data_IF_671429518616
#
_entry.id   IF_671429518616
#
_cell.length_a   1.000
_cell.length_b   1.000
_cell.length_c   1.000
_cell.angle_alpha   90.00
_cell.angle_beta   90.00
_cell.angle_gamma   90.00
#
_symmetry.space_group_name_H-M   'P 1'
#
loop_
_entity.id
_entity.type
_entity.pdbx_description
1 polymer ?
#
# COMPACT_ATOMS: atom_id res chain seq x y z
N UNK A 1 9.10 -18.50 -18.94
CA UNK A 1 8.49 -17.97 -17.08
C UNK A 1 7.85 -18.79 -16.87
N UNK A 2 7.79 -19.33 -15.62
CA UNK A 2 7.58 -20.58 -14.86
C UNK A 2 6.90 -19.58 -13.52
N UNK A 3 5.41 -19.73 -14.13
CA UNK A 3 4.39 -18.75 -12.96
C UNK A 3 3.13 -19.72 -12.92
N UNK A 4 2.30 -19.65 -11.94
CA UNK A 4 1.19 -21.15 -11.98
C UNK A 4 0.09 -20.00 -12.55
N UNK A 5 -0.21 -19.50 -13.77
CA UNK A 5 -0.92 -18.59 -14.60
C UNK A 5 -1.67 -19.84 -16.00
N UNK A 6 -2.73 -19.88 -16.16
CA UNK A 6 -3.85 -20.16 -17.25
C UNK A 6 -3.30 -19.61 -18.60
N UNK A 7 -3.49 -18.19 -18.54
CA UNK A 7 -3.62 -17.42 -19.60
C UNK A 7 -2.77 -15.90 -19.44
N UNK A 8 -2.24 -15.42 -19.43
CA UNK A 8 -0.90 -13.70 -18.97
C UNK A 8 -2.39 -12.89 -18.98
N UNK A 9 -3.38 -13.04 -20.06
CA UNK A 9 -4.31 -11.80 -20.21
C UNK A 9 -5.32 -12.07 -19.45
N UNK A 10 -5.32 -13.45 -18.73
CA UNK A 10 -6.72 -13.89 -17.39
C UNK A 10 -6.14 -13.41 -16.15
N UNK A 11 -4.76 -13.11 -16.09
CA UNK A 11 -4.41 -13.47 -14.86
C UNK A 11 -5.08 -12.48 -13.77
N UNK A 12 -5.40 -11.23 -14.16
CA UNK A 12 -6.18 -10.41 -13.22
C UNK A 12 -7.45 -10.79 -13.09
N UNK A 13 -8.78 -11.31 -13.79
CA UNK A 13 -9.60 -11.72 -13.93
C UNK A 13 -9.90 -13.26 -13.10
N UNK A 14 -8.72 -14.16 -13.27
CA UNK A 14 -8.75 -15.66 -12.44
C UNK A 14 -8.54 -15.60 -11.15
N UNK A 15 -7.61 -14.19 -10.94
CA UNK A 15 -7.11 -13.99 -9.29
C UNK A 15 -8.24 -13.51 -8.40
N UNK A 16 -8.73 -12.58 -9.19
CA UNK A 16 -10.61 -12.25 -8.79
C UNK A 16 -11.29 -12.70 -8.71
N UNK A 17 -11.60 -13.90 -9.60
CA UNK A 17 -12.20 -14.91 -9.77
C UNK A 17 -12.14 -16.08 -8.30
N UNK A 18 -10.98 -16.67 -8.04
CA UNK A 18 -10.13 -17.14 -7.04
C UNK A 18 -10.69 -16.58 -5.62
N UNK A 19 -10.39 -15.27 -5.66
CA UNK A 19 -10.02 -13.93 -4.14
C UNK A 19 -11.88 -14.58 -3.77
N UNK A 20 -12.51 -14.30 -4.90
CA UNK A 20 -14.14 -14.10 -4.39
C UNK A 20 -14.56 -15.50 -4.01
N UNK A 21 -14.43 -16.75 -4.54
CA UNK A 21 -14.69 -17.97 -3.83
C UNK A 21 -14.16 -18.52 -2.34
N UNK A 22 -12.34 -17.59 -2.19
CA UNK A 22 -11.81 -17.88 -0.94
C UNK A 22 -12.26 -16.93 0.08
N UNK A 23 -12.98 -15.80 -0.46
CA UNK A 23 -13.37 -14.66 0.94
C UNK A 23 -15.01 -14.21 1.07
N UNK A 24 -15.66 -14.71 -0.03
CA UNK A 24 -16.80 -14.58 0.00
C UNK A 24 -17.54 -14.27 1.72
N UNK A 25 -17.28 -14.42 2.55
CA UNK A 25 -17.53 -13.57 3.91
C UNK A 25 -17.48 -12.64 3.89
N UNK A 26 -16.42 -12.02 3.30
CA UNK A 26 -15.60 -10.83 4.10
C UNK A 26 -16.03 -9.63 2.66
N UNK A 27 -15.99 -10.00 1.35
CA UNK A 27 -15.82 -9.42 0.20
C UNK A 27 -16.95 -9.88 -0.87
N UNK A 28 -16.97 -8.57 -1.84
CA UNK A 28 -17.80 -9.02 -2.94
C UNK A 28 -16.95 -8.69 -4.10
N UNK A 29 -16.91 -9.08 -5.20
CA UNK A 29 -16.09 -8.97 -6.85
C UNK A 29 -17.21 -8.97 -7.20
N UNK A 30 -17.03 -7.41 -8.06
CA UNK A 30 -17.71 -6.97 -9.65
C UNK A 30 -17.17 -7.14 -10.59
N UNK A 31 -18.04 -7.75 -11.70
CA UNK A 31 -17.33 -8.04 -13.02
C UNK A 31 -17.88 -7.00 -14.04
N UNK A 32 -17.03 -6.40 -15.11
CA UNK A 32 -17.83 -5.50 -15.78
C UNK A 32 -18.26 -4.14 -15.58
N UNK A 33 -17.59 -3.48 -14.87
CA UNK A 33 -16.12 -3.33 -14.33
C UNK A 33 -16.14 -3.70 -13.12
N UNK A 34 -14.57 -4.37 -13.43
CA UNK A 34 -13.94 -5.26 -11.94
C UNK A 34 -13.61 -4.12 -11.04
N UNK A 35 -14.21 -4.16 -9.73
CA UNK A 35 -13.72 -3.87 -8.53
C UNK A 35 -14.55 -4.77 -7.41
N UNK A 36 -13.92 -4.54 -6.15
CA UNK A 36 -14.10 -5.38 -5.16
C UNK A 36 -14.72 -4.49 -3.94
N UNK A 37 -15.94 -4.66 -3.32
CA UNK A 37 -16.59 -4.03 -2.65
C UNK A 37 -16.95 -5.22 -0.94
N UNK A 38 -16.77 -4.63 0.24
CA UNK A 38 -17.01 -5.22 1.33
C UNK A 38 -18.47 -5.62 1.38
N UNK A 39 -18.44 -7.25 1.72
CA UNK A 39 -19.57 -7.78 1.78
C UNK A 39 -20.86 -7.43 2.17
N UNK A 40 -20.63 -6.74 3.99
CA UNK A 40 -21.75 -6.30 4.79
C UNK A 40 -21.27 -5.04 4.31
N UNK A 41 -21.99 -4.13 3.81
CA UNK A 41 -21.86 -2.43 3.98
C UNK A 41 -22.30 -1.57 5.11
N UNK A 42 -21.69 -1.03 5.01
CA UNK A 42 -21.52 -0.37 6.84
C UNK A 42 -23.10 0.46 6.48
N UNK A 43 -23.92 0.70 7.78
CA UNK A 43 -25.17 1.49 7.76
C UNK A 43 -24.60 3.00 6.90
N UNK A 44 -25.73 3.73 6.66
CA UNK A 44 -26.24 5.02 6.28
C UNK A 44 -25.33 6.25 6.98
N UNK A 45 -24.63 7.19 6.11
CA UNK A 45 -23.83 8.05 6.99
C UNK A 45 -22.44 7.89 7.13
N UNK A 46 -21.64 6.95 6.60
CA UNK A 46 -20.64 6.50 7.00
C UNK A 46 -19.91 6.91 5.71
N UNK A 47 -18.50 7.61 5.92
CA UNK A 47 -17.66 8.02 4.58
C UNK A 47 -17.00 7.19 4.31
N UNK A 48 -17.15 6.96 2.71
CA UNK A 48 -16.84 5.81 1.91
C UNK A 48 -15.25 5.84 2.21
N UNK A 49 -14.39 4.66 2.07
CA UNK A 49 -13.33 4.26 1.72
C UNK A 49 -12.99 3.68 -0.11
N UNK A 50 -12.19 4.19 -1.01
CA UNK A 50 -11.93 3.85 -2.15
C UNK A 50 -10.18 3.98 -2.66
N UNK A 51 -9.60 2.86 -3.02
CA UNK A 51 -8.50 2.69 -3.32
C UNK A 51 -8.34 1.94 -4.74
N UNK A 52 -7.17 1.93 -4.98
CA UNK A 52 -6.85 0.95 -6.03
C UNK A 52 -5.45 1.34 -7.02
N UNK A 53 -5.18 0.53 -7.80
CA UNK A 53 -4.31 0.56 -8.64
C UNK A 53 -3.60 -0.77 -9.40
N UNK A 54 -2.82 -0.80 -10.12
CA UNK A 54 -2.30 -2.12 -10.84
C UNK A 54 -2.46 -3.21 -9.65
N UNK A 55 -2.43 -4.76 -10.18
CA UNK A 55 -2.51 -5.08 -9.77
C UNK A 55 -0.90 -5.74 -9.41
N UNK A 56 -0.72 -7.19 -9.15
CA UNK A 56 0.98 -7.46 -8.78
C UNK A 56 1.30 -7.34 -7.35
N UNK A 57 0.78 -6.23 -6.50
CA UNK A 57 1.00 -6.21 -5.29
C UNK A 57 0.29 -6.72 -3.79
N UNK A 58 -0.43 -7.98 -4.39
CA UNK A 58 -1.47 -8.42 -3.00
C UNK A 58 -0.67 -8.57 -1.90
N UNK A 59 -1.32 -8.38 -0.96
CA UNK A 59 -2.66 -8.12 -0.95
C UNK A 59 -3.09 -7.00 -0.82
N UNK A 60 -2.29 -6.06 -1.21
CA UNK A 60 -2.69 -4.29 -1.66
C UNK A 60 -3.64 -4.48 -2.81
N UNK A 61 -4.68 -3.71 -3.13
CA UNK A 61 -5.61 -3.53 -2.35
C UNK A 61 -6.45 -3.91 -1.87
N UNK A 62 -7.31 -5.26 -2.83
CA UNK A 62 -8.25 -5.85 -2.27
C UNK A 62 -8.27 -6.99 -0.95
N UNK A 63 -7.03 -6.99 -0.49
CA UNK A 63 -7.42 -7.42 0.74
C UNK A 63 -7.08 -6.92 1.62
N UNK A 64 -7.39 -5.91 1.80
CA UNK A 64 -7.62 -4.53 2.52
C UNK A 64 -8.72 -4.07 2.35
N UNK A 65 -9.86 -4.63 1.80
CA UNK A 65 -11.13 -3.99 1.98
C UNK A 65 -12.10 -4.93 3.04
N UNK A 66 -12.85 -4.02 3.73
CA UNK A 66 -13.44 -4.42 4.79
C UNK A 66 -13.83 -3.71 5.98
N UNK A 67 -14.46 -4.10 6.85
CA UNK A 67 -14.77 -3.69 8.21
C UNK A 67 -13.14 -2.77 8.59
N UNK A 68 -13.35 -1.41 9.19
CA UNK A 68 -12.16 -1.11 9.93
C UNK A 68 -10.90 -0.75 8.92
N UNK A 69 -11.19 -0.99 7.61
CA UNK A 69 -10.41 -0.51 6.06
C UNK A 69 -10.91 0.14 4.90
N UNK A 70 -10.57 -0.54 3.94
CA UNK A 70 -11.36 0.18 2.53
C UNK A 70 -13.00 -0.76 2.33
N UNK A 71 -13.92 0.47 1.68
CA UNK A 71 -14.94 -0.07 1.54
C UNK A 71 -15.48 -0.75 0.22
N UNK A 72 -14.22 -0.36 -0.74
CA UNK A 72 -13.70 -1.07 -1.63
C UNK A 72 -12.65 -0.39 -2.31
N UNK A 73 -11.94 -1.63 -3.25
CA UNK A 73 -11.12 -1.77 -3.85
C UNK A 73 -10.93 -1.63 -5.52
N UNK A 74 -9.73 -0.82 -6.52
CA UNK A 74 -10.09 -1.24 -7.80
C UNK A 74 -9.09 -1.50 -8.35
N UNK A 75 -8.76 -3.05 -8.66
CA UNK A 75 -7.61 -4.05 -9.08
C UNK A 75 -7.33 -3.50 -10.83
N UNK A 76 -6.38 -2.39 -10.82
CA UNK A 76 -5.96 -2.46 -12.67
C UNK A 76 -5.38 -3.76 -12.68
N UNK A 77 -4.53 -3.81 -14.84
CA UNK A 77 -4.11 -4.59 -14.74
C UNK A 77 -3.07 -4.51 -14.43
N UNK A 78 -1.88 -5.97 -14.43
CA UNK A 78 -0.61 -6.35 -13.73
C UNK A 78 0.61 -4.71 -13.71
N UNK A 79 1.17 -4.09 -12.76
CA UNK A 79 1.26 -3.00 -12.77
C UNK A 79 0.69 -1.54 -13.51
N UNK A 80 -0.59 -1.63 -14.01
CA UNK A 80 -1.19 -1.04 -14.49
C UNK A 80 -1.91 -0.19 -14.01
N UNK A 81 -2.31 1.23 -13.83
CA UNK A 81 -3.86 2.07 -13.48
C UNK A 81 -4.79 1.55 -13.82
N UNK A 82 -5.86 1.30 -13.03
CA UNK A 82 -7.17 1.13 -12.84
C UNK A 82 -7.74 2.39 -14.15
N UNK A 83 -8.79 2.48 -15.37
CA UNK A 83 -9.62 3.01 -15.75
C UNK A 83 -10.14 3.70 -14.93
N UNK A 84 -10.29 5.06 -15.56
CA UNK A 84 -11.91 5.74 -14.61
C UNK A 84 -13.10 5.47 -14.20
N UNK A 85 -13.57 4.47 -14.83
CA UNK A 85 -14.85 3.95 -15.06
C UNK A 85 -15.39 2.66 -13.40
N UNK A 86 -14.07 2.12 -13.75
CA UNK A 86 -14.05 1.16 -12.65
C UNK A 86 -14.11 1.77 -10.98
N UNK A 87 -13.40 2.90 -11.60
CA UNK A 87 -13.04 3.98 -9.86
C UNK A 87 -14.39 4.35 -9.44
N UNK A 88 -14.90 4.97 -10.32
CA UNK A 88 -16.53 5.61 -10.33
C UNK A 88 -17.12 4.67 -9.87
N UNK A 89 -17.43 3.64 -10.42
CA UNK A 89 -18.31 2.28 -10.14
C UNK A 89 -18.01 1.54 -8.69
N UNK A 90 -16.82 2.13 -8.28
CA UNK A 90 -16.69 1.82 -7.25
C UNK A 90 -16.55 2.78 -5.90
N UNK A 91 -16.58 3.77 -6.27
CA UNK A 91 -17.17 5.33 -5.33
C UNK A 91 -18.54 5.13 -5.42
N UNK A 92 -19.42 5.00 -6.46
CA UNK A 92 -20.86 5.09 -6.01
C UNK A 92 -21.20 3.55 -5.00
N UNK A 93 -20.39 2.78 -5.57
CA UNK A 93 -20.73 1.51 -4.54
C UNK A 93 -20.07 2.23 -3.28
N UNK A 94 -19.17 2.85 -3.10
CA UNK A 94 -18.68 3.11 -1.85
C UNK A 94 -19.84 4.28 -0.83
N UNK A 95 -20.32 4.83 -1.46
CA UNK A 95 -21.07 6.37 -1.06
C UNK A 95 -22.07 5.52 -0.14
N UNK A 96 -22.69 6.19 0.80
CA UNK A 96 -23.45 6.17 2.01
C UNK A 96 -23.83 7.33 2.60
N UNK A 97 -23.65 8.48 1.78
CA UNK A 97 -24.35 9.38 1.78
C UNK A 97 -23.22 10.34 2.35
N UNK A 98 -22.34 10.17 2.83
CA UNK A 98 -21.23 11.07 3.88
C UNK A 98 -19.93 11.66 3.19
N UNK A 99 -20.33 11.30 1.70
CA UNK A 99 -19.22 11.36 0.60
C UNK A 99 -17.85 9.79 0.49
N UNK A 100 -16.98 10.42 -0.10
CA UNK A 100 -16.14 9.14 -0.35
C UNK A 100 -14.60 10.02 -0.11
N UNK A 101 -13.88 9.29 0.57
CA UNK A 101 -12.25 9.58 0.16
C UNK A 101 -11.23 8.46 -0.49
N UNK A 102 -10.80 9.03 -1.69
CA UNK A 102 -9.98 8.13 -2.20
C UNK A 102 -8.21 8.44 -1.35
N UNK A 103 -8.05 7.59 -1.17
CA UNK A 103 -6.76 6.82 -1.29
C UNK A 103 -5.98 6.52 -2.00
N UNK A 104 -5.29 7.49 -3.11
CA UNK A 104 -4.10 7.13 -4.49
C UNK A 104 -2.65 7.07 -3.76
N UNK A 105 -1.82 5.85 -4.23
CA UNK A 105 -0.58 5.85 -4.39
C UNK A 105 -0.01 6.99 -5.50
N UNK A 106 0.81 7.80 -5.24
CA UNK A 106 1.88 8.71 -6.05
C UNK A 106 2.06 7.96 -7.54
N UNK A 107 1.48 7.81 -8.59
CA UNK A 107 1.85 7.83 -9.65
C UNK A 107 0.81 8.32 -10.65
N UNK A 108 1.45 8.93 -11.82
CA UNK A 108 1.09 10.07 -12.59
C UNK A 108 -0.24 9.24 -13.22
N UNK A 109 -0.57 8.06 -13.64
CA UNK A 109 -1.68 7.20 -14.33
C UNK A 109 -2.89 7.49 -13.18
N UNK A 110 -2.73 6.70 -11.74
CA UNK A 110 -3.09 6.82 -10.70
C UNK A 110 -3.70 8.17 -10.12
N UNK A 111 -3.06 8.69 -10.48
CA UNK A 111 -3.44 10.46 -9.79
C UNK A 111 -4.61 10.59 -11.32
N UNK A 112 -4.24 10.88 -12.34
CA UNK A 112 -4.76 11.40 -13.53
C UNK A 112 -6.46 10.76 -13.26
N UNK A 113 -6.55 9.22 -13.04
CA UNK A 113 -7.23 8.10 -13.39
C UNK A 113 -8.27 8.69 -12.21
N UNK A 114 -7.85 8.35 -11.02
CA UNK A 114 -8.61 9.08 -9.71
C UNK A 114 -9.58 10.26 -9.50
N UNK A 115 -8.28 11.67 -10.11
CA UNK A 115 -8.71 12.76 -10.22
C UNK A 115 -10.33 12.56 -11.21
N UNK A 116 -9.69 12.45 -12.16
CA UNK A 116 -10.81 12.17 -13.65
C UNK A 116 -12.41 11.50 -13.02
N UNK A 117 -12.11 10.21 -12.35
CA UNK A 117 -13.08 9.44 -11.46
C UNK A 117 -14.30 10.38 -9.88
N UNK A 118 -13.15 11.51 -9.68
CA UNK A 118 -13.78 12.52 -8.58
C UNK A 118 -14.69 13.52 -9.68
N UNK A 119 -13.96 13.81 -10.34
CA UNK A 119 -14.42 14.68 -11.50
C UNK A 119 -16.13 14.07 -12.02
N UNK A 120 -15.85 13.40 -12.14
CA UNK A 120 -17.29 12.12 -12.86
C UNK A 120 -18.29 12.25 -11.77
N UNK A 121 -17.77 11.54 -10.13
CA UNK A 121 -18.76 11.38 -8.87
C UNK A 121 -19.61 12.83 -8.80
N UNK A 122 -18.46 13.70 -8.96
CA UNK A 122 -19.35 15.48 -8.99
C UNK A 122 -19.96 15.00 -9.31
N UNK A 123 -20.01 15.29 -10.67
CA UNK A 123 -21.42 14.99 -11.82
C UNK A 123 -22.58 14.02 -11.16
N UNK A 124 -22.48 13.56 -10.22
CA UNK A 124 -24.10 12.43 -9.45
C UNK A 124 -23.73 12.97 -8.24
N UNK A 125 -23.54 14.24 -8.11
CA UNK A 125 -23.68 14.56 -6.39
C UNK A 125 -23.13 13.74 -5.21
N UNK A 126 -22.25 12.91 -5.71
CA UNK A 126 -21.30 12.53 -4.65
C UNK A 126 -19.70 13.09 -4.72
N UNK A 127 -19.20 13.86 -3.22
CA UNK A 127 -18.51 14.49 -2.85
C UNK A 127 -17.48 13.43 -2.51
N UNK A 128 -16.21 13.66 -3.48
CA UNK A 128 -15.16 13.21 -3.17
C UNK A 128 -13.86 13.83 -2.36
N UNK A 129 -13.26 13.74 -1.79
CA UNK A 129 -11.31 13.86 -1.70
C UNK A 129 -10.81 13.17 -1.33
N UNK A 130 -9.46 13.70 -1.95
CA UNK A 130 -8.15 12.52 -2.16
C UNK A 130 -6.92 12.70 -1.06
N UNK A 131 -6.39 11.77 -0.90
CA UNK A 131 -5.11 11.68 -0.47
C UNK A 131 -4.14 10.74 -1.22
N UNK A 132 -3.20 11.98 -1.89
CA UNK A 132 -2.19 10.94 -2.34
C UNK A 132 -0.89 10.85 -1.32
N UNK A 133 -0.93 9.41 -1.75
CA UNK A 133 0.23 9.13 -0.64
C UNK A 133 1.62 8.50 -1.36
N UNK A 134 2.83 9.48 -0.51
CA UNK A 134 3.55 9.38 -0.91
C UNK A 134 4.99 9.22 0.13
N UNK A 135 5.00 8.21 0.36
CA UNK A 135 5.85 7.80 1.53
C UNK A 135 7.53 7.33 1.07
N UNK A 136 7.93 7.07 0.05
CA UNK A 136 9.00 6.70 -0.19
C UNK A 136 10.07 7.60 -0.32
N UNK A 137 11.15 7.32 0.13
CA UNK A 137 11.93 8.28 0.84
C UNK A 137 13.24 8.14 -0.22
N UNK A 138 13.14 7.13 -1.09
CA UNK A 138 14.64 6.54 -2.19
C UNK A 138 14.45 7.60 -3.09
N UNK A 139 13.68 8.46 -3.66
CA UNK A 139 14.04 9.06 -4.99
C UNK A 139 13.08 10.30 -4.90
N UNK A 140 13.03 11.92 -5.18
CA UNK A 140 11.89 12.31 -5.23
C UNK A 140 11.38 12.92 -6.32
N UNK A 141 12.04 12.33 -7.45
CA UNK A 141 11.28 12.05 -8.74
C UNK A 141 11.17 10.74 -9.72
N UNK A 142 10.52 10.06 -10.20
CA UNK A 142 10.70 8.79 -10.69
C UNK A 142 10.39 8.79 -12.08
N UNK A 143 10.36 8.02 -12.92
CA UNK A 143 9.90 7.62 -14.58
C UNK A 143 8.82 7.67 -14.46
N UNK A 144 7.90 7.21 -13.74
CA UNK A 144 6.28 7.44 -13.42
C UNK A 144 5.34 8.26 -12.32
N UNK A 145 6.54 9.17 -11.57
CA UNK A 145 6.14 9.80 -11.01
C UNK A 145 6.43 11.12 -10.46
N UNK A 146 5.75 12.46 -10.68
CA UNK A 146 6.59 13.85 -10.78
C UNK A 146 5.91 13.41 -8.56
N UNK A 147 7.33 13.63 -7.90
CA UNK A 147 7.12 14.14 -6.25
C UNK A 147 7.69 12.47 -5.91
N UNK A 148 7.66 11.64 -4.88
CA UNK A 148 7.87 10.78 -4.09
C UNK A 148 6.85 9.89 -4.90
N UNK A 149 7.20 8.58 -4.09
CA UNK A 149 7.03 7.47 -5.14
C UNK A 149 5.38 6.92 -3.77
N UNK A 150 4.08 6.42 -3.86
CA UNK A 150 3.37 5.88 -2.58
C UNK A 150 3.81 4.31 -2.90
N UNK A 151 4.04 3.76 -1.34
CA UNK A 151 4.44 2.34 -1.50
C UNK A 151 4.13 1.71 -0.62
N UNK A 152 4.60 1.23 0.52
CA UNK A 152 3.82 0.55 1.90
C UNK A 152 3.14 1.34 2.70
N UNK A 153 3.77 2.26 3.00
CA UNK A 153 3.13 3.44 3.80
C UNK A 153 1.60 3.95 3.53
N UNK A 154 1.16 3.08 2.64
CA UNK A 154 -0.71 3.23 1.93
C UNK A 154 -1.24 2.41 2.89
N UNK A 155 -0.73 1.11 3.67
CA UNK A 155 -1.74 0.66 4.36
C UNK A 155 -2.05 1.06 5.62
N UNK A 156 -1.07 1.89 6.15
CA UNK A 156 -1.06 2.42 7.42
C UNK A 156 -2.54 3.76 7.20
N UNK A 157 -2.80 4.38 6.35
CA UNK A 157 -3.35 5.66 5.57
C UNK A 157 -4.83 4.69 5.30
N UNK A 158 -4.67 3.85 4.49
CA UNK A 158 -6.36 2.62 4.65
C UNK A 158 -6.64 1.99 6.37
N UNK A 159 -5.63 1.60 6.63
CA UNK A 159 -6.00 1.23 8.26
C UNK A 159 -6.80 2.56 9.05
N UNK A 160 -5.71 3.83 9.41
CA UNK A 160 -6.31 4.59 9.61
C UNK A 160 -7.24 5.32 9.82
N UNK A 161 -7.30 5.82 8.35
CA UNK A 161 -8.69 6.67 7.48
C UNK A 161 -9.77 5.36 7.69
N UNK A 162 -9.93 4.52 7.38
CA UNK A 162 -10.77 3.58 8.16
C UNK A 162 -11.33 3.50 9.40
N UNK A 163 -10.44 3.20 10.06
CA UNK A 163 -10.80 3.37 11.70
C UNK A 163 -11.87 4.52 11.86
N UNK A 164 -11.43 5.54 11.41
CA UNK A 164 -11.62 7.04 11.73
C UNK A 164 -12.99 7.19 11.16
N UNK A 165 -13.17 6.65 9.67
CA UNK A 165 -14.73 6.60 8.77
C UNK A 165 -15.66 5.67 9.84
N UNK A 166 -14.65 4.16 10.29
CA UNK A 166 -15.62 3.27 11.21
C UNK A 166 -16.39 4.22 12.46
N UNK A 167 -15.70 4.75 12.90
CA UNK A 167 -16.12 5.70 14.12
C UNK A 167 -17.18 6.57 13.75
N UNK A 168 -17.36 7.02 12.94
CA UNK A 168 -18.73 8.01 12.40
C UNK A 168 -17.83 9.07 12.03
N UNK A 169 -16.49 9.68 12.04
CA UNK A 169 -16.41 10.75 11.69
C UNK A 169 -16.83 11.35 10.67
N UNK A 170 -16.80 12.76 10.61
CA UNK A 170 -17.22 13.49 8.79
C UNK A 170 -15.84 13.78 7.86
N UNK A 171 -16.30 13.71 6.54
CA UNK A 171 -15.54 13.24 5.17
C UNK A 171 -13.95 14.29 5.41
N UNK A 172 -14.35 15.67 6.22
CA UNK A 172 -12.90 16.63 6.57
C UNK A 172 -12.16 15.81 7.32
N UNK A 173 -12.98 15.31 8.59
CA UNK A 173 -11.77 14.87 9.52
C UNK A 173 -11.04 13.42 9.74
N UNK A 174 -11.74 12.93 8.35
CA UNK A 174 -11.24 11.28 7.88
C UNK A 174 -9.86 11.55 7.14
N UNK A 175 -10.23 12.90 5.73
CA UNK A 175 -9.41 13.44 5.35
C UNK A 175 -7.97 13.89 5.84
N UNK A 176 -7.85 14.76 7.22
CA UNK A 176 -7.09 15.08 8.10
C UNK A 176 -6.61 14.20 8.38
N UNK A 177 -7.62 12.95 9.11
CA UNK A 177 -6.47 11.86 9.32
C UNK A 177 -5.41 11.20 8.56
N UNK A 178 -6.00 10.85 7.33
CA UNK A 178 -5.82 10.51 6.35
C UNK A 178 -4.27 11.20 6.05
N UNK A 179 -4.02 12.22 6.19
CA UNK A 179 -3.27 13.33 5.53
C UNK A 179 -1.97 13.33 6.58
N UNK A 180 -2.48 13.79 7.72
CA UNK A 180 -1.54 13.33 9.06
C UNK A 180 -0.55 11.90 8.97
N UNK A 181 -2.04 11.13 8.48
CA UNK A 181 -1.07 9.57 8.42
C UNK A 181 0.26 9.62 7.24
N UNK A 182 0.13 10.37 6.50
CA UNK A 182 1.11 10.12 5.05
C UNK A 182 1.92 11.23 5.24
N UNK A 183 1.82 12.52 5.92
CA UNK A 183 2.84 13.29 6.39
C UNK A 183 3.82 12.67 7.91
N UNK A 184 3.55 11.89 8.93
CA UNK A 184 4.23 10.79 9.10
C UNK A 184 4.80 9.73 9.01
N UNK A 185 4.34 9.12 7.94
CA UNK A 185 4.80 8.13 7.41
C UNK A 185 6.16 8.16 6.34
N UNK A 186 6.91 7.50 6.76
CA UNK A 186 7.65 7.35 5.57
C UNK A 186 8.54 6.06 5.04
N UNK A 187 8.98 5.10 4.35
CA UNK A 187 9.08 3.97 3.42
C UNK A 187 10.23 4.09 2.80
N UNK A 188 11.57 2.99 2.35
CA UNK A 188 11.90 3.30 1.63
C UNK A 188 12.24 0.91 1.62
N UNK A 189 12.57 0.73 0.50
CA UNK A 189 12.91 -0.43 -0.36
C UNK A 189 14.38 -0.89 -0.72
N UNK A 190 14.66 -2.23 -0.69
CA UNK A 190 15.76 -2.94 -1.55
C UNK A 190 15.40 -4.39 -2.24
N UNK A 191 16.02 -4.27 -3.73
CA UNK A 191 15.26 -5.62 -4.34
C UNK A 191 16.62 -6.60 -4.29
N UNK A 192 16.97 -7.82 -3.80
CA UNK A 192 17.71 -8.68 -4.09
C UNK A 192 17.65 -9.62 -5.48
N UNK A 193 16.55 -8.89 -6.75
CA UNK A 193 16.43 -9.44 -7.55
C UNK A 193 15.07 -9.05 -8.30
N UNK A 194 15.12 -8.71 -9.58
CA UNK A 194 14.16 -8.31 -10.32
C UNK A 194 12.30 -9.71 -9.87
N UNK A 195 11.31 -8.88 -10.55
CA UNK A 195 9.97 -9.88 -10.51
C UNK A 195 9.66 -10.08 -11.89
N UNK A 196 8.63 -11.04 -12.41
CA UNK A 196 8.74 -11.34 -14.14
C UNK A 196 7.48 -11.03 -14.31
N UNK A 197 7.23 -9.98 -14.92
CA UNK A 197 5.15 -9.69 -15.08
C UNK A 197 5.00 -10.67 -16.11
N UNK A 198 3.94 -11.26 -15.54
CA UNK A 198 3.38 -12.32 -16.57
C UNK A 198 3.06 -12.33 -18.35
N UNK A 199 2.77 -11.08 -18.47
CA UNK A 199 2.50 -11.02 -20.11
C UNK A 199 4.14 -10.31 -20.29
N UNK A 200 4.90 -9.86 -19.76
CA UNK A 200 6.03 -9.44 -20.82
C UNK A 200 6.90 -10.83 -20.70
N UNK A 201 6.62 -12.03 -20.27
CA UNK A 201 7.53 -12.58 -19.75
C UNK A 201 9.52 -12.96 -19.56
N UNK A 202 9.54 -11.90 -19.28
CA UNK A 202 11.00 -11.39 -18.81
C UNK A 202 11.13 -10.84 -17.77
N UNK A 203 11.96 -10.85 -16.70
CA UNK A 203 12.75 -9.58 -15.88
C UNK A 203 12.07 -8.66 -16.13
N UNK A 204 11.83 -7.84 -14.80
CA UNK A 204 11.53 -6.64 -15.06
C UNK A 204 12.73 -5.62 -15.16
N UNK A 205 13.60 -6.01 -14.56
CA UNK A 205 15.38 -5.52 -14.92
C UNK A 205 16.46 -6.28 -14.58
N UNK A 206 17.69 -6.36 -15.04
CA UNK A 206 18.77 -6.97 -14.91
C UNK A 206 19.51 -6.50 -13.68
N UNK A 207 19.78 -7.58 -12.81
CA UNK A 207 20.97 -7.25 -11.38
C UNK A 207 22.09 -8.50 -11.41
N UNK A 208 23.07 -8.46 -11.02
CA UNK A 208 24.25 -9.21 -11.18
C UNK A 208 24.22 -9.98 -9.71
N UNK A 209 24.67 -11.18 -9.62
CA UNK A 209 24.72 -12.15 -8.48
C UNK A 209 24.77 -11.91 -7.16
N UNK A 210 25.96 -10.74 -7.41
CA UNK A 210 26.45 -10.19 -6.02
C UNK A 210 26.05 -8.69 -5.55
N UNK A 211 24.97 -7.74 -6.71
CA UNK A 211 24.42 -6.63 -6.64
C UNK A 211 23.01 -6.58 -5.87
N UNK A 212 22.79 -5.54 -5.51
CA UNK A 212 21.04 -5.04 -4.91
C UNK A 212 21.07 -3.62 -5.69
N UNK A 213 19.46 -3.75 -5.52
CA UNK A 213 19.11 -2.35 -5.92
C UNK A 213 18.12 -1.50 -4.57
N UNK A 214 19.32 -0.27 -4.42
CA UNK A 214 18.42 0.13 -2.96
C UNK A 214 17.60 1.85 -3.99
N UNK A 215 16.29 1.20 -2.69
CA UNK A 215 15.20 2.26 -3.20
C UNK A 215 14.11 1.70 -4.77
N UNK A 216 14.47 0.83 -5.00
CA UNK A 216 13.58 0.17 -5.73
C UNK A 216 12.44 0.49 -5.50
N UNK A 217 11.22 0.42 -7.02
CA UNK A 217 9.87 1.04 -6.72
C UNK A 217 9.22 -0.19 -6.68
N UNK A 218 8.00 -0.46 -5.99
CA UNK A 218 7.19 -1.68 -6.59
C UNK A 218 7.00 -2.30 -7.94
N UNK A 219 6.63 -1.57 -8.49
CA UNK A 219 6.93 -2.07 -10.02
C UNK A 219 8.25 -2.53 -10.75
N UNK A 220 9.23 -2.08 -10.37
CA UNK A 220 10.07 -2.64 -10.66
C UNK A 220 11.40 -1.36 -11.17
N UNK A 221 10.85 0.04 -10.65
CA UNK A 221 11.82 1.44 -10.82
C UNK A 221 13.07 1.43 -10.26
N UNK A 222 13.72 2.06 -10.68
CA UNK A 222 15.16 2.39 -10.60
C UNK A 222 15.53 2.80 -9.44
N UNK A 223 15.93 2.81 -8.21
CA UNK A 223 15.97 2.92 -6.86
C UNK A 223 17.39 4.20 -7.31
N UNK A 224 17.98 4.85 -6.61
CA UNK A 224 19.09 5.80 -6.35
C UNK A 224 20.34 5.20 -6.53
N UNK A 225 20.71 4.10 -6.10
CA UNK A 225 21.71 3.23 -6.59
C UNK A 225 21.62 1.85 -6.05
N UNK A 226 22.61 1.05 -7.28
CA UNK A 226 22.87 -0.09 -7.17
C UNK A 226 24.25 -0.36 -6.00
N UNK A 227 24.11 -1.23 -5.58
CA UNK A 227 25.30 -1.43 -4.21
C UNK A 227 25.40 -3.13 -4.35
N UNK A 228 26.66 -3.65 -3.73
CA UNK A 228 26.99 -5.19 -3.46
C UNK A 228 26.12 -5.71 -2.90
N UNK A 229 26.12 -7.06 -2.26
CA UNK A 229 24.87 -7.59 -1.23
C UNK A 229 25.94 -7.42 -0.29
N UNK A 230 25.30 -7.02 0.83
CA UNK A 230 25.64 -6.97 2.17
C UNK A 230 24.67 -7.77 3.42
N UNK A 231 25.68 -7.60 4.69
CA UNK A 231 24.53 -8.23 5.65
C UNK A 231 23.24 -7.45 6.32
N UNK A 232 22.40 -8.55 6.10
CA UNK A 232 21.14 -7.81 6.54
C UNK A 232 20.95 -6.42 7.55
N UNK A 233 21.86 -6.42 8.89
CA UNK A 233 21.75 -5.76 9.48
C UNK A 233 22.43 -4.39 8.74
N UNK A 234 23.67 -4.46 8.31
CA UNK A 234 24.29 -3.41 6.97
C UNK A 234 23.31 -2.54 6.06
N UNK A 235 22.45 -3.60 5.40
CA UNK A 235 21.31 -3.14 4.42
C UNK A 235 20.07 -2.25 5.12
N UNK A 236 19.80 -2.87 6.46
CA UNK A 236 18.83 -2.42 7.25
C UNK A 236 18.76 -0.98 7.61
N UNK A 237 20.65 -1.16 8.00
CA UNK A 237 21.23 0.25 8.88
C UNK A 237 20.83 1.25 7.64
N UNK A 238 20.87 1.20 6.79
CA UNK A 238 20.85 1.89 5.26
C UNK A 238 19.79 2.34 5.21
N UNK A 239 18.56 1.39 4.62
CA UNK A 239 17.41 1.83 4.90
C UNK A 239 16.65 3.07 5.99
N UNK A 240 16.78 2.36 6.96
CA UNK A 240 16.71 2.72 8.35
C UNK A 240 16.67 4.73 8.99
N UNK A 241 18.18 4.57 8.16
CA UNK A 241 18.72 6.28 8.62
C UNK A 241 18.00 7.13 7.52
N UNK A 242 17.99 6.84 6.16
CA UNK A 242 16.96 7.59 5.52
C UNK A 242 15.90 7.46 5.70
N UNK A 243 15.05 6.70 6.32
CA UNK A 243 13.76 6.63 6.54
C UNK A 243 13.49 7.72 8.17
N UNK A 244 14.52 7.37 8.84
CA UNK A 244 14.47 8.19 10.17
C UNK A 244 15.11 9.48 9.73
N UNK A 245 15.85 9.92 8.89
CA UNK A 245 15.81 10.90 8.60
C UNK A 245 15.73 11.92 7.85
N UNK A 246 14.58 11.44 7.26
CA UNK A 246 13.66 12.50 6.30
C UNK A 246 11.92 12.76 7.59
N UNK A 247 11.90 11.98 8.24
CA UNK A 247 11.37 11.94 9.22
C UNK A 247 11.17 13.07 10.46
N UNK A 248 12.94 13.21 10.68
CA UNK A 248 13.33 13.66 11.29
C UNK A 248 13.06 13.26 13.07
N UNK A 249 13.02 11.81 13.08
CA UNK A 249 12.55 11.31 14.23
C UNK A 249 13.98 11.53 15.24
N UNK A 250 13.11 11.79 16.85
CA UNK A 250 14.03 11.89 17.50
C UNK A 250 13.82 11.33 18.61
N UNK A 251 14.94 11.30 20.00
CA UNK A 251 15.11 10.49 20.76
C UNK A 251 13.54 10.78 21.88
N UNK A 252 12.96 9.65 22.38
CA UNK A 252 11.78 10.22 23.16
C UNK A 252 10.36 9.60 22.58
N UNK A 253 10.08 9.37 20.62
CA UNK A 253 9.38 9.45 20.20
C UNK A 253 8.77 7.75 19.95
N UNK A 254 7.27 7.95 19.58
CA UNK A 254 7.05 6.79 18.89
C UNK A 254 6.87 6.37 17.63
N UNK A 255 7.16 5.24 17.14
CA UNK A 255 6.72 4.60 15.61
C UNK A 255 5.71 3.20 15.78
N UNK A 256 4.95 2.90 14.83
CA UNK A 256 4.68 2.36 14.30
C UNK A 256 6.05 1.66 13.36
N UNK A 257 6.22 0.30 13.09
CA UNK A 257 6.84 -0.08 11.93
C UNK A 257 6.62 -1.55 11.39
N UNK A 258 6.63 -1.17 10.35
CA UNK A 258 6.70 -2.24 9.15
C UNK A 258 7.78 -2.35 8.81
N UNK A 259 8.02 -3.95 8.55
CA UNK A 259 8.69 -4.49 7.68
C UNK A 259 8.25 -5.51 6.37
N UNK A 260 8.45 -5.28 5.61
CA UNK A 260 7.51 -5.69 4.75
C UNK A 260 8.15 -6.22 3.38
N UNK A 261 8.03 -7.61 2.85
CA UNK A 261 8.29 -8.17 2.02
C UNK A 261 7.69 -7.96 0.67
N UNK A 262 8.67 -8.17 -0.38
CA UNK A 262 8.39 -8.03 -1.79
C UNK A 262 7.53 -8.88 -2.67
N UNK A 263 7.57 -9.84 -1.95
CA UNK A 263 6.74 -11.11 -2.36
C UNK A 263 7.71 -12.47 -2.48
N UNK A 264 8.87 -12.39 -2.88
CA UNK A 264 9.90 -13.39 -2.71
C UNK A 264 10.75 -13.32 -1.90
N UNK A 265 10.39 -12.37 -0.75
CA UNK A 265 11.52 -12.80 0.26
C UNK A 265 11.09 -14.01 1.56
N UNK A 266 11.77 -14.60 1.79
CA UNK A 266 11.06 -15.69 3.20
C UNK A 266 11.15 -15.30 4.59
N UNK A 267 9.80 -15.23 5.20
CA UNK A 267 9.46 -14.63 6.24
C UNK A 267 10.11 -14.57 7.67
N UNK A 268 11.40 -15.64 6.88
CA UNK A 268 12.49 -15.97 8.27
C UNK A 268 13.39 -14.52 8.12
N UNK A 269 13.79 -14.12 7.20
CA UNK A 269 14.76 -13.15 6.55
C UNK A 269 13.69 -11.80 6.93
N UNK A 270 12.81 -11.67 6.54
CA UNK A 270 12.07 -10.57 6.90
C UNK A 270 12.38 -10.43 8.57
N UNK A 271 11.71 -11.73 9.77
CA UNK A 271 12.58 -10.99 10.85
C UNK A 271 13.89 -10.99 11.48
N UNK A 272 14.50 -11.40 10.74
CA UNK A 272 16.19 -11.15 10.74
C UNK A 272 15.93 -9.28 10.31
N UNK A 273 15.32 -9.12 9.40
CA UNK A 273 15.58 -7.40 8.92
C UNK A 273 14.77 -6.80 10.40
N UNK A 274 13.51 -7.27 10.89
CA UNK A 274 13.04 -6.80 11.76
C UNK A 274 13.77 -6.46 13.29
N UNK A 275 14.64 -7.34 13.59
CA UNK A 275 15.57 -8.15 14.74
C UNK A 275 17.13 -6.52 14.12
N UNK A 276 17.11 -6.20 13.43
CA UNK A 276 18.31 -5.92 13.41
C UNK A 276 17.37 -4.03 13.05
N UNK A 277 16.17 -3.76 12.77
CA UNK A 277 15.95 -2.43 12.71
C UNK A 277 14.96 -2.21 14.29
N UNK A 278 14.75 -2.91 15.11
CA UNK A 278 14.58 -3.15 16.34
C UNK A 278 15.54 -2.35 17.26
N UNK A 279 16.63 -3.23 17.01
CA UNK A 279 17.97 -2.92 17.86
C UNK A 279 18.76 -1.25 17.20
N UNK A 280 18.17 -1.10 16.00
CA UNK A 280 18.86 0.26 15.71
C UNK A 280 17.90 1.48 16.92
N UNK A 281 16.59 1.69 16.40
CA UNK A 281 15.51 2.07 16.73
C UNK A 281 15.39 2.10 18.64
N UNK A 282 15.91 1.31 19.23
CA UNK A 282 16.20 1.51 20.69
C UNK A 282 17.24 1.59 21.06
N UNK A 283 18.69 1.80 20.08
CA UNK A 283 19.63 2.59 20.30
C UNK A 283 19.59 4.01 20.01
N UNK A 284 18.56 4.35 19.43
CA UNK A 284 18.46 6.08 18.98
C UNK A 284 17.37 6.33 19.91
N UNK A 285 16.88 5.74 21.19
CA UNK A 285 15.54 5.89 21.89
C UNK A 285 14.44 6.12 21.53
N UNK A 286 14.14 5.24 20.52
CA UNK A 286 12.80 5.36 19.89
C UNK A 286 12.19 4.40 20.00
N UNK A 287 10.80 4.52 20.51
CA UNK A 287 9.80 3.26 20.89
C UNK A 287 9.25 2.68 20.02
N UNK A 288 9.21 1.56 19.68
CA UNK A 288 8.12 1.07 18.59
C UNK A 288 6.77 0.61 19.51
N UNK A 289 6.34 1.86 19.53
CA UNK A 289 4.58 1.32 19.78
C UNK A 289 3.55 -0.03 19.10
N UNK A 290 4.02 -0.25 18.17
CA UNK A 290 3.47 -1.32 17.22
C UNK A 290 4.13 -1.72 16.25
N UNK A 291 4.23 -2.86 15.31
CA UNK A 291 4.75 -3.18 14.53
C UNK A 291 4.07 -4.47 13.80
N UNK A 292 4.90 -4.59 12.52
CA UNK A 292 3.96 -5.67 11.67
C UNK A 292 5.58 -6.03 10.64
N UNK A 293 5.14 -7.45 10.36
CA UNK A 293 6.28 -8.26 9.43
C UNK A 293 5.75 -9.35 8.94
N UNK A 294 5.25 -8.60 7.65
CA UNK A 294 5.34 -9.92 6.65
C UNK A 294 5.13 -9.09 4.92
N UNK A 295 4.18 -9.75 4.13
CA UNK A 295 4.02 -9.38 3.09
C UNK A 295 2.68 -8.64 2.52
N UNK A 296 2.78 -7.37 2.80
CA UNK A 296 1.47 -6.39 2.59
C UNK A 296 1.46 -5.85 1.81
N UNK A 297 2.66 -4.98 1.18
CA UNK A 297 2.61 -4.05 -0.44
C UNK A 297 3.46 -5.03 -1.03
N UNK A 298 3.40 -6.06 -2.03
CA UNK A 298 4.67 -6.72 -2.98
C UNK A 298 4.86 -6.41 -4.22
N UNK A 299 5.84 -6.73 -4.94
CA UNK A 299 5.99 -6.98 -6.18
C UNK A 299 5.87 -7.87 -7.03
N UNK A 300 4.63 -8.56 -7.21
CA UNK A 300 5.28 -10.33 -7.40
C UNK A 300 5.63 -11.11 -6.76
N UNK A 301 7.02 -11.87 -7.32
CA UNK A 301 8.04 -12.55 -6.59
C UNK A 301 9.08 -11.99 -6.23
N UNK A 302 9.17 -10.18 -6.50
CA UNK A 302 10.58 -9.93 -6.06
C UNK A 302 11.11 -9.88 -4.66
N UNK A 303 12.32 -10.38 -4.78
CA UNK A 303 12.66 -11.03 -3.47
C UNK A 303 13.59 -9.42 -3.20
N UNK A 304 13.34 -8.99 -2.00
CA UNK A 304 13.46 -7.93 -1.69
C UNK A 304 13.02 -7.60 -0.20
N UNK A 305 13.27 -6.36 0.51
CA UNK A 305 12.58 -5.60 1.45
C UNK A 305 12.26 -4.51 1.54
N UNK A 306 11.02 -3.74 2.52
CA UNK A 306 10.93 -2.40 2.46
C UNK A 306 10.94 -1.99 4.16
N UNK A 307 10.80 -1.18 4.65
CA UNK A 307 11.40 -0.67 5.88
C UNK A 307 10.07 0.81 6.10
N UNK A 308 8.75 0.47 6.75
CA UNK A 308 8.59 1.72 7.02
C UNK A 308 8.00 2.28 8.17
N UNK A 309 8.04 3.56 8.60
CA UNK A 309 8.34 4.04 9.99
C UNK A 309 6.92 4.90 9.73
N UNK A 310 6.14 5.16 10.88
CA UNK A 310 5.41 5.62 11.05
C UNK A 310 5.28 6.77 12.19
N UNK A 311 5.55 7.79 12.45
CA UNK A 311 5.79 8.34 14.07
C UNK A 311 4.28 8.23 14.33
N UNK A 312 3.79 8.30 15.75
CA UNK A 312 2.43 7.27 16.06
C UNK A 312 2.44 8.96 17.44
N UNK A 313 1.37 9.14 17.45
CA UNK A 313 0.58 10.25 18.66
C UNK A 313 -0.19 9.43 19.15
N UNK A 314 -1.16 9.64 20.13
CA UNK A 314 -2.00 8.39 20.82
C UNK A 314 -3.62 9.08 19.68
N UNK A 315 -3.78 9.85 18.90
CA UNK A 315 -4.91 9.87 18.10
C UNK A 315 -4.17 8.45 16.72
N UNK A 316 -3.41 8.38 16.35
CA UNK A 316 -2.83 7.49 15.61
C UNK A 316 -3.09 5.86 16.28
N UNK A 317 -2.22 5.67 17.10
CA UNK A 317 -2.69 4.48 18.12
C UNK A 317 -3.94 3.82 18.47
N UNK A 318 -4.55 5.06 18.75
CA UNK A 318 -5.82 4.42 19.17
C UNK A 318 -6.43 4.38 17.70
N UNK A 319 -6.58 5.12 16.64
CA UNK A 319 -7.14 4.88 15.41
C UNK A 319 -6.12 2.79 14.83
N UNK A 320 -4.92 2.79 15.20
CA UNK A 320 -4.31 1.96 14.51
C UNK A 320 -4.81 0.84 15.25
N UNK A 321 -5.13 0.94 16.31
CA UNK A 321 -5.64 -0.25 16.82
C UNK A 321 -7.08 -0.99 17.15
N UNK A 322 -7.90 0.29 16.55
CA UNK A 322 -9.40 0.20 16.27
C UNK A 322 -9.36 -1.32 15.45
N UNK A 323 -10.58 -1.96 16.18
CA UNK A 323 -11.04 -3.41 15.28
C UNK A 323 -11.26 -3.22 13.81
N UNK A 324 -10.63 -4.31 12.83
CA UNK A 324 -10.53 -4.28 11.67
C UNK A 324 -11.15 -5.82 11.49
N UNK A 325 -11.72 -6.27 10.10
CA UNK A 325 -11.62 -7.46 9.45
C UNK A 325 -11.46 -7.54 8.32
N UNK A 326 -10.52 -7.37 7.39
CA UNK A 326 -10.44 -7.64 6.02
C UNK A 326 -9.51 -9.38 6.13
N UNK A 327 -9.13 -9.39 5.04
CA UNK A 327 -8.65 -10.76 4.43
C UNK A 327 -7.07 -10.62 4.73
N UNK A 328 -6.62 -9.87 4.48
CA UNK A 328 -5.31 -9.61 4.71
C UNK A 328 -4.94 -9.04 6.59
N UNK A 329 -5.51 -8.31 7.29
CA UNK A 329 -5.34 -7.71 8.58
C UNK A 329 -6.71 -7.52 9.41
N UNK A 330 -6.67 -9.16 10.67
CA UNK A 330 -7.75 -9.07 11.68
C UNK A 330 -7.27 -9.13 13.04
#
# INVERSE_FOLDING_TARGET
MKKLVNDVHAVVRETLEGFALAHSDIVDVHYSPDFVTRHVPKAEGKVGLVSGGGSGHEPLHAGFVGEGMLDAAVPGAVFTSPTPDPILEATKAADHGAGVLHIVKNYTGDVLNFETAAELADMEDITVTTVVVNDDVAVEDSLYTAGRRGVAGTIFVEKIAGAAAERGDSLEEVTRIATKVNDQTRSMGLALGPCTVPHAGKPSFDLGEDEIELGIGIHGEPGYRRGAMEPANSLVAELYERVRGDLGLTEGERVVALVNGMGGTPVSELYICFRALAALLKKDGIEIARQMVGNYVTSLEMPGVSVTLMRADEELLELFDAPVNTVAWK
#
